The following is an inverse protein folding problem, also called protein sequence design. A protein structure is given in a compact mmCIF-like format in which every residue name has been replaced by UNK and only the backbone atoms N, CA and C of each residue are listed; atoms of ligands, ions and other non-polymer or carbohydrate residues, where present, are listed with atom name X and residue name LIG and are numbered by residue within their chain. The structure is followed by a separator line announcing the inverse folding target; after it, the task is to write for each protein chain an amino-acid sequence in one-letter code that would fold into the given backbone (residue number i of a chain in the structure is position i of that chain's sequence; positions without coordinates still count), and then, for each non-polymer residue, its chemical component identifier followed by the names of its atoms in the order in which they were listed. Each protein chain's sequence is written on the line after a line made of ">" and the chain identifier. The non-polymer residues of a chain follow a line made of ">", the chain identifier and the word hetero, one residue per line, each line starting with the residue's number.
data_IF_707906250553
#
_entry.id   IF_707906250553
#
_cell.length_a   1.000
_cell.length_b   1.000
_cell.length_c   1.000
_cell.angle_alpha   90.00
_cell.angle_beta   90.00
_cell.angle_gamma   90.00
#
_symmetry.space_group_name_H-M   'P 1'
#
loop_
_entity.id
_entity.type
_entity.pdbx_description
1 polymer ?
#
# COMPACT_ATOMS: atom_id res chain seq x y z
N UNK A 1 -17.51 -21.05 -7.51
CA UNK A 1 -16.96 -21.57 -9.21
C UNK A 1 -16.63 -20.14 -10.18
N UNK A 2 -15.39 -19.87 -10.48
CA UNK A 2 -15.05 -18.72 -10.63
C UNK A 2 -16.09 -17.74 -12.39
N UNK A 3 -17.10 -17.25 -11.78
CA UNK A 3 -18.39 -16.94 -12.65
C UNK A 3 -17.58 -15.80 -14.00
N UNK A 4 -16.50 -15.40 -13.96
CA UNK A 4 -15.70 -14.65 -14.67
C UNK A 4 -15.51 -14.80 -16.22
N UNK A 5 -15.31 -16.21 -16.63
CA UNK A 5 -14.45 -16.92 -17.48
C UNK A 5 -15.83 -16.88 -18.31
N UNK A 6 -17.37 -17.66 -18.16
CA UNK A 6 -18.20 -17.99 -18.24
C UNK A 6 -18.86 -16.17 -18.93
N UNK A 7 -19.54 -15.24 -18.07
CA UNK A 7 -20.01 -13.93 -18.45
C UNK A 7 -19.06 -12.91 -19.66
N UNK A 8 -17.85 -13.62 -19.72
CA UNK A 8 -16.56 -13.17 -20.48
C UNK A 8 -17.20 -13.29 -22.16
N UNK A 9 -17.35 -14.70 -22.08
CA UNK A 9 -17.46 -15.60 -23.21
C UNK A 9 -18.98 -14.71 -23.54
N UNK A 10 -19.97 -14.89 -23.26
CA UNK A 10 -21.39 -14.40 -23.48
C UNK A 10 -21.72 -12.48 -23.91
N UNK A 11 -20.63 -11.96 -22.64
CA UNK A 11 -20.33 -10.59 -23.69
C UNK A 11 -19.60 -10.16 -25.03
N UNK A 12 -18.76 -11.11 -25.17
CA UNK A 12 -18.16 -10.79 -26.15
C UNK A 12 -18.87 -11.25 -27.81
N UNK A 13 -20.03 -12.70 -27.33
CA UNK A 13 -20.71 -13.28 -28.18
C UNK A 13 -21.90 -11.89 -28.48
N UNK A 14 -22.43 -11.10 -27.19
CA UNK A 14 -23.34 -10.27 -27.61
C UNK A 14 -22.78 -8.49 -27.93
N UNK A 15 -21.89 -8.44 -27.83
CA UNK A 15 -20.78 -7.44 -28.89
C UNK A 15 -20.94 -7.68 -30.38
N UNK A 16 -20.34 -8.91 -30.94
CA UNK A 16 -20.55 -9.27 -31.99
C UNK A 16 -21.70 -9.34 -32.58
N UNK A 17 -23.01 -9.61 -31.75
CA UNK A 17 -23.88 -9.92 -32.28
C UNK A 17 -24.50 -8.49 -32.76
N UNK A 18 -24.21 -7.49 -32.30
CA UNK A 18 -25.36 -6.64 -31.93
C UNK A 18 -23.90 -5.67 -32.85
N UNK A 19 -22.88 -5.71 -33.31
CA UNK A 19 -21.97 -5.17 -34.28
C UNK A 19 -22.24 -5.98 -35.66
N UNK A 20 -23.13 -7.12 -35.77
CA UNK A 20 -23.64 -7.23 -37.50
C UNK A 20 -24.98 -6.77 -37.53
N UNK A 21 -25.94 -6.51 -36.84
CA UNK A 21 -27.06 -5.69 -37.39
C UNK A 21 -26.93 -4.26 -37.16
N UNK A 22 -25.53 -3.69 -37.11
CA UNK A 22 -25.07 -2.26 -37.87
C UNK A 22 -24.85 -2.10 -38.87
N UNK A 23 -25.68 -0.98 -40.02
CA UNK A 23 -24.93 -1.52 -41.53
C UNK A 23 -24.25 0.03 -41.61
N UNK A 24 -23.75 1.03 -40.82
CA UNK A 24 -23.19 1.90 -41.17
C UNK A 24 -21.89 2.13 -40.47
N UNK A 25 -20.30 1.94 -41.24
CA UNK A 25 -19.34 1.95 -40.18
C UNK A 25 -19.42 3.07 -39.48
N UNK A 26 -19.36 4.12 -39.57
CA UNK A 26 -19.31 5.19 -38.63
C UNK A 26 -20.24 5.53 -37.27
N UNK A 27 -21.42 4.24 -37.39
CA UNK A 27 -21.84 3.90 -36.43
C UNK A 27 -21.06 3.16 -35.16
N UNK A 28 -20.74 2.00 -35.84
CA UNK A 28 -19.78 1.19 -34.86
C UNK A 28 -18.54 1.61 -34.65
N UNK A 29 -17.81 2.58 -35.65
CA UNK A 29 -16.63 3.77 -34.89
C UNK A 29 -16.94 4.13 -33.43
N UNK A 30 -18.21 4.56 -33.76
CA UNK A 30 -18.66 5.82 -33.02
C UNK A 30 -19.25 5.16 -31.46
N UNK A 31 -19.73 3.77 -31.57
CA UNK A 31 -19.88 3.14 -30.26
C UNK A 31 -18.85 2.01 -29.42
N UNK A 32 -18.00 2.05 -30.72
CA UNK A 32 -16.43 1.12 -30.02
C UNK A 32 -15.21 2.17 -29.15
N UNK A 33 -15.97 3.53 -29.40
CA UNK A 33 -15.18 4.92 -28.91
C UNK A 33 -15.70 4.96 -27.61
N UNK A 34 -17.03 5.36 -27.70
CA UNK A 34 -18.09 5.25 -26.47
C UNK A 34 -17.78 4.32 -25.81
N UNK A 35 -17.77 2.83 -25.76
CA UNK A 35 -17.17 1.79 -25.30
C UNK A 35 -16.11 2.03 -24.52
N UNK A 36 -14.92 2.23 -25.27
CA UNK A 36 -13.67 2.22 -24.99
C UNK A 36 -13.57 3.24 -23.68
N UNK A 37 -14.17 4.67 -24.62
CA UNK A 37 -14.21 5.67 -23.29
C UNK A 37 -14.90 5.47 -22.11
N UNK A 38 -16.19 4.92 -21.95
CA UNK A 38 -17.04 4.64 -20.88
C UNK A 38 -16.29 3.37 -20.09
N UNK A 39 -15.74 2.37 -20.46
CA UNK A 39 -14.93 1.28 -20.07
C UNK A 39 -13.73 1.97 -19.35
N UNK A 40 -12.71 2.94 -19.69
CA UNK A 40 -11.64 3.69 -19.57
C UNK A 40 -11.91 4.33 -18.04
N UNK A 41 -13.19 5.62 -18.36
CA UNK A 41 -13.87 5.88 -16.83
C UNK A 41 -13.61 5.62 -15.80
N UNK A 42 -15.00 3.94 -16.61
CA UNK A 42 -15.42 3.14 -15.01
C UNK A 42 -14.17 2.46 -14.49
N UNK A 43 -13.11 1.77 -15.26
CA UNK A 43 -11.74 1.73 -14.96
C UNK A 43 -10.98 2.62 -13.34
N UNK A 44 -10.99 4.39 -14.04
CA UNK A 44 -10.43 4.62 -13.37
C UNK A 44 -11.58 5.26 -12.12
N UNK A 45 -12.37 5.27 -12.20
CA UNK A 45 -13.41 5.51 -10.93
C UNK A 45 -13.27 4.89 -10.01
N UNK A 46 -13.51 3.59 -10.53
CA UNK A 46 -13.58 2.25 -9.68
C UNK A 46 -11.85 1.29 -9.25
N UNK A 47 -11.06 1.30 -10.17
CA UNK A 47 -9.85 0.92 -9.90
C UNK A 47 -8.93 1.63 -9.20
N UNK A 48 -9.11 2.74 -8.94
CA UNK A 48 -8.42 4.19 -8.79
C UNK A 48 -8.47 3.78 -6.78
N UNK A 49 -9.39 3.39 -6.53
CA UNK A 49 -10.23 3.19 -4.55
C UNK A 49 -9.19 1.78 -5.00
N UNK A 50 -9.18 0.85 -5.11
CA UNK A 50 -8.35 -0.43 -5.27
C UNK A 50 -6.80 -0.02 -5.24
N UNK A 51 -6.48 1.31 -6.06
CA UNK A 51 -4.77 1.69 -6.17
C UNK A 51 -4.51 2.45 -5.28
N UNK A 52 -4.96 2.02 -4.06
CA UNK A 52 -3.49 2.65 -2.42
C UNK A 52 -2.52 2.29 -2.65
N UNK A 53 -1.65 2.58 -2.77
CA UNK A 53 -0.47 2.61 -2.81
C UNK A 53 0.00 1.87 -1.46
N UNK A 54 0.08 1.00 -1.51
CA UNK A 54 0.13 -0.10 0.02
C UNK A 54 0.98 0.62 0.74
N UNK A 55 2.96 1.43 0.48
CA UNK A 55 3.69 2.05 0.84
C UNK A 55 3.37 3.28 1.16
N UNK A 56 2.44 4.18 0.56
CA UNK A 56 1.89 5.46 0.95
C UNK A 56 2.01 6.15 1.79
N UNK A 57 1.39 5.68 3.02
CA UNK A 57 1.65 5.83 4.60
C UNK A 57 3.09 5.82 4.79
N UNK A 58 3.57 5.22 4.51
CA UNK A 58 5.01 4.78 4.84
C UNK A 58 5.76 5.92 4.43
N UNK A 59 5.92 6.10 2.85
CA UNK A 59 6.56 6.72 2.53
C UNK A 59 6.09 8.52 3.12
N UNK A 60 4.61 8.33 3.52
CA UNK A 60 4.04 9.84 3.84
C UNK A 60 5.04 9.93 5.45
N UNK A 61 4.83 9.42 5.89
CA UNK A 61 5.42 9.12 7.38
C UNK A 61 7.28 9.18 7.44
N UNK A 62 7.60 8.75 6.29
CA UNK A 62 9.20 9.20 5.98
C UNK A 62 9.28 10.23 5.39
N UNK A 63 8.53 11.06 4.58
CA UNK A 63 9.07 12.87 4.02
C UNK A 63 8.70 13.50 5.65
N UNK A 64 7.57 13.13 6.40
CA UNK A 64 7.67 14.25 7.64
C UNK A 64 8.65 13.53 8.39
N UNK A 65 8.96 12.66 8.90
CA UNK A 65 10.82 12.40 9.85
C UNK A 65 11.56 12.99 8.98
N UNK A 66 11.86 13.42 7.82
CA UNK A 66 12.50 13.58 7.45
C UNK A 66 13.14 15.59 7.77
N UNK A 67 11.52 15.84 7.76
CA UNK A 67 10.81 16.85 7.73
C UNK A 67 11.12 17.49 9.60
N UNK A 68 11.03 16.48 10.52
CA UNK A 68 11.27 16.95 11.54
C UNK A 68 12.21 16.06 12.58
N UNK A 69 12.65 15.62 12.01
CA UNK A 69 14.02 15.09 12.61
C UNK A 69 15.30 15.67 12.62
N UNK A 70 16.64 15.60 13.51
CA UNK A 70 17.58 16.36 12.75
C UNK A 70 18.29 14.82 11.63
N UNK A 71 19.17 15.36 10.78
CA UNK A 71 20.06 14.60 9.94
C UNK A 71 20.54 13.07 10.20
N UNK A 72 21.00 13.48 11.63
CA UNK A 72 22.06 12.30 11.72
C UNK A 72 20.95 11.17 13.17
N UNK A 73 19.37 11.42 13.45
CA UNK A 73 19.18 10.66 14.33
C UNK A 73 18.29 9.19 13.45
N UNK A 74 19.11 8.52 14.67
CA UNK A 74 18.60 6.78 14.57
C UNK A 74 17.21 6.82 14.14
N UNK A 75 16.18 5.84 14.23
CA UNK A 75 14.90 6.15 13.84
C UNK A 75 14.45 4.32 14.57
N UNK A 76 13.45 3.75 15.18
CA UNK A 76 12.64 2.77 14.66
C UNK A 76 11.19 3.02 14.32
N UNK A 77 11.11 2.07 13.30
CA UNK A 77 9.57 2.22 12.55
C UNK A 77 9.24 0.88 12.69
N UNK A 78 7.84 1.17 13.15
CA UNK A 78 6.64 0.25 12.98
C UNK A 78 6.09 -0.16 11.39
N UNK A 79 6.74 -0.84 10.88
CA UNK A 79 6.95 -1.09 9.19
C UNK A 79 6.47 -2.08 9.01
N UNK A 80 6.61 -3.55 9.24
CA UNK A 80 6.66 -4.72 9.39
C UNK A 80 7.85 -5.37 8.43
N UNK A 81 8.85 -4.56 8.16
CA UNK A 81 9.98 -4.80 7.92
C UNK A 81 10.25 -4.12 6.06
N UNK A 82 9.16 -3.30 5.75
CA UNK A 82 9.05 -2.31 5.06
C UNK A 82 10.29 -1.13 4.69
N UNK A 83 11.09 -1.14 4.48
CA UNK A 83 12.31 0.30 4.30
C UNK A 83 12.04 1.07 3.48
N UNK A 84 10.49 1.40 3.20
CA UNK A 84 10.17 2.72 2.83
C UNK A 84 10.13 3.50 3.60
N UNK A 85 9.95 3.72 4.96
CA UNK A 85 10.24 4.79 5.52
C UNK A 85 11.71 5.69 5.59
N UNK A 86 12.50 3.98 5.98
CA UNK A 86 13.93 4.52 6.06
C UNK A 86 14.28 5.67 4.52
N UNK A 87 14.06 5.19 3.65
CA UNK A 87 14.29 5.78 2.46
C UNK A 87 13.58 7.03 2.11
N UNK A 88 12.56 7.60 2.32
CA UNK A 88 11.89 8.64 2.67
C UNK A 88 12.49 9.94 3.65
N UNK A 89 12.19 9.14 4.54
CA UNK A 89 13.08 9.92 6.07
C UNK A 89 14.65 10.54 5.67
N UNK A 90 15.46 9.64 5.06
CA UNK A 90 17.09 9.31 4.87
C UNK A 90 17.67 9.89 6.03
N UNK A 91 16.88 7.97 6.80
CA UNK A 91 17.81 8.49 8.37
C UNK A 91 18.08 7.36 8.27
N UNK A 92 18.84 6.79 8.84
CA UNK A 92 19.37 4.89 9.58
C UNK A 92 18.46 5.12 10.64
N UNK A 93 18.49 3.57 11.29
CA UNK A 93 17.48 2.79 11.61
C UNK A 93 17.42 1.74 12.00
N UNK A 94 16.21 1.10 12.84
CA UNK A 94 16.09 -0.26 12.53
C UNK A 94 14.73 -0.52 12.73
N UNK A 95 13.89 -1.51 12.18
CA UNK A 95 12.45 -2.22 12.15
C UNK A 95 12.15 -1.93 13.63
N UNK A 96 11.33 -1.97 13.56
CA UNK A 96 9.91 -2.57 15.41
C UNK A 96 10.37 -3.71 15.44
N UNK A 97 11.02 -4.22 16.84
CA UNK A 97 10.71 -5.77 16.71
C UNK A 97 12.08 -5.97 15.80
N UNK A 98 13.28 -5.52 15.62
CA UNK A 98 14.48 -5.90 14.78
C UNK A 98 14.97 -7.18 15.43
N UNK A 99 15.37 -8.24 14.72
CA UNK A 99 16.43 -9.10 15.02
C UNK A 99 17.65 -9.08 14.30
N UNK A 100 18.63 -9.00 14.11
CA UNK A 100 19.44 -9.12 13.02
C UNK A 100 19.15 -8.60 11.81
N UNK A 101 18.79 -7.33 11.73
CA UNK A 101 18.74 -6.38 10.77
C UNK A 101 17.31 -6.51 10.07
N UNK A 102 16.39 -7.16 10.08
CA UNK A 102 15.41 -8.45 9.80
C UNK A 102 13.99 -8.31 10.86
N UNK A 103 12.65 -7.81 10.73
CA UNK A 103 11.80 -7.96 11.21
C UNK A 103 11.24 -9.11 11.96
N UNK A 104 11.39 -9.40 13.15
CA UNK A 104 11.38 -10.94 13.62
C UNK A 104 9.82 -11.30 14.52
N UNK A 105 8.81 -10.46 13.33
CA UNK A 105 7.61 -11.15 14.20
C UNK A 105 6.95 -10.21 15.34
N UNK A 106 5.66 -11.05 15.63
CA UNK A 106 5.36 -10.57 17.20
C UNK A 106 5.58 -11.10 18.23
N UNK A 107 5.85 -9.90 19.56
CA UNK A 107 6.26 -10.73 20.67
C UNK A 107 5.09 -11.46 21.44
N UNK A 108 5.39 -11.82 22.34
CA UNK A 108 5.00 -12.66 23.48
C UNK A 108 4.11 -11.55 23.65
N UNK A 109 4.48 -10.71 24.27
CA UNK A 109 3.98 -9.48 25.72
C UNK A 109 4.62 -8.14 25.80
N UNK A 110 4.12 -7.63 26.24
CA UNK A 110 4.92 -6.10 25.91
C UNK A 110 5.71 -6.02 27.32
N UNK A 111 6.16 -6.79 27.89
CA UNK A 111 7.41 -6.97 28.27
C UNK A 111 8.63 -6.73 27.20
N UNK A 112 8.62 -8.00 26.42
CA UNK A 112 9.43 -7.80 25.34
C UNK A 112 9.19 -6.76 24.04
N UNK A 113 8.19 -5.98 23.56
CA UNK A 113 8.02 -4.94 22.65
C UNK A 113 9.04 -3.81 23.79
N UNK A 114 9.13 -3.88 25.08
CA UNK A 114 9.45 -2.46 25.70
C UNK A 114 11.12 -3.04 25.72
N UNK A 115 11.42 -4.30 26.10
CA UNK A 115 12.66 -4.43 26.18
C UNK A 115 13.79 -4.62 24.81
N UNK A 116 12.98 -4.57 24.07
CA UNK A 116 13.63 -4.14 22.54
C UNK A 116 13.49 -3.11 22.16
N UNK A 117 12.45 -1.87 22.29
CA UNK A 117 12.85 -0.71 21.88
C UNK A 117 13.95 0.03 23.05
N UNK A 118 13.92 -0.38 24.21
CA UNK A 118 15.17 0.34 25.08
C UNK A 118 16.24 -0.57 24.90
N UNK A 119 16.26 -1.61 24.03
CA UNK A 119 17.76 -1.92 23.69
C UNK A 119 18.31 -1.09 22.29
N UNK A 120 17.46 -0.89 21.54
CA UNK A 120 17.53 0.40 20.47
C UNK A 120 17.80 1.43 20.74
N UNK A 121 17.00 2.14 21.77
CA UNK A 121 17.20 3.41 22.49
C UNK A 121 18.61 3.21 23.14
N UNK A 122 19.43 2.00 23.66
CA UNK A 122 20.90 1.93 24.78
C UNK A 122 21.64 1.94 23.18
N UNK A 123 21.46 2.05 22.13
CA UNK A 123 22.60 1.72 20.95
C UNK A 123 21.71 3.51 20.22
N UNK A 124 21.35 4.09 20.92
CA UNK A 124 21.17 5.56 20.15
C UNK A 124 19.68 5.88 19.65
N UNK A 125 18.91 5.08 18.95
CA UNK A 125 17.52 5.20 18.57
C UNK A 125 16.93 6.45 19.19
N UNK A 126 16.35 7.54 18.89
CA UNK A 126 15.88 9.33 19.35
C UNK A 126 14.43 8.96 19.30
N UNK A 127 13.86 8.79 17.69
CA UNK A 127 12.54 8.47 17.47
C UNK A 127 11.94 7.19 16.71
N UNK A 128 11.01 7.10 17.95
CA UNK A 128 9.66 6.04 17.11
C UNK A 128 8.83 6.31 16.40
N UNK A 129 8.42 5.73 15.85
CA UNK A 129 7.34 6.38 14.30
C UNK A 129 5.92 5.32 14.44
N UNK A 130 5.05 5.45 14.30
CA UNK A 130 4.02 4.58 14.25
C UNK A 130 2.97 5.22 13.21
N UNK A 131 2.46 4.44 12.43
CA UNK A 131 1.23 4.83 11.28
C UNK A 131 -0.14 4.43 11.40
N UNK A 132 -1.01 5.04 10.64
CA UNK A 132 -2.15 4.12 11.06
C UNK A 132 -2.12 2.68 10.83
N UNK A 133 -1.66 2.09 10.41
CA UNK A 133 -2.34 0.97 9.89
C UNK A 133 -1.18 -0.04 10.94
N UNK A 134 -0.11 0.67 11.65
CA UNK A 134 0.41 0.09 12.91
C UNK A 134 -0.22 0.75 14.04
N UNK A 135 -0.56 1.60 13.94
CA UNK A 135 -1.25 1.99 15.59
C UNK A 135 -1.66 0.50 16.59
N UNK A 136 -2.37 -0.37 15.85
CA UNK A 136 -3.21 -1.86 16.85
C UNK A 136 -1.87 -2.13 17.86
N UNK A 137 -0.54 -2.21 17.09
CA UNK A 137 0.78 -2.37 18.87
C UNK A 137 0.24 -1.43 19.65
N UNK A 138 -0.13 -0.13 19.40
CA UNK A 138 -0.42 0.74 20.50
C UNK A 138 -1.50 0.13 21.65
N UNK A 139 -2.81 -0.29 21.04
CA UNK A 139 -3.78 -0.70 21.83
C UNK A 139 -3.36 -1.92 21.97
N UNK A 140 -3.25 -3.02 21.56
CA UNK A 140 -2.61 -4.02 22.45
C UNK A 140 -1.72 -4.46 23.26
N UNK A 141 -0.24 -4.00 23.26
CA UNK A 141 0.84 -4.01 24.30
C UNK A 141 0.97 -2.63 24.47
N UNK A 142 0.23 -1.87 24.60
CA UNK A 142 0.36 -0.40 25.53
C UNK A 142 -0.56 -0.48 26.53
#
# INVERSE_FOLDING_TARGET
>A
MPLVPIAAAYAGAGCAFAGSKISATKIKVALSILLAGSFGWLAYNYATSFYRPVAAELRDAGLELKRTTPENSLIIAADDGDPTIFYYAQRKGWHFLEKEGIYDGNPSNSEQVITDIEILRKRGASYLVFTKTTFWWLDYYG
#
